data_IF_445180060793
#
_entry.id   IF_445180060793
#
_cell.length_a   1.000
_cell.length_b   1.000
_cell.length_c   1.000
_cell.angle_alpha   90.00
_cell.angle_beta   90.00
_cell.angle_gamma   90.00
#
_symmetry.space_group_name_H-M   'P 1'
#
loop_
_entity.id
_entity.type
_entity.pdbx_description
1 polymer ?
#
# COMPACT_ATOMS: atom_id res chain seq x y z
N UNK A 1 13.16 -9.12 17.36
CA UNK A 1 13.27 -7.80 17.12
C UNK A 1 12.26 -6.83 16.52
N UNK A 2 12.29 -5.39 17.50
CA UNK A 2 11.31 -4.43 16.99
C UNK A 2 12.23 -3.05 16.22
N UNK A 3 11.34 -2.77 15.16
CA UNK A 3 11.36 -1.72 14.29
C UNK A 3 10.68 -0.75 14.39
N UNK A 4 11.17 0.47 13.87
CA UNK A 4 9.92 1.72 13.01
C UNK A 4 10.67 1.89 11.62
N UNK A 5 9.13 2.11 10.76
CA UNK A 5 10.08 2.53 9.52
C UNK A 5 8.95 3.71 9.25
N UNK A 6 9.53 4.76 9.03
CA UNK A 6 8.86 6.04 8.73
C UNK A 6 9.61 6.36 6.94
N UNK A 7 8.86 6.84 5.91
CA UNK A 7 9.12 7.45 4.53
C UNK A 7 7.61 8.40 4.02
N UNK A 8 8.25 9.37 3.75
CA UNK A 8 7.56 10.74 2.83
C UNK A 8 8.39 10.59 1.32
N UNK A 9 7.69 11.46 0.61
CA UNK A 9 7.85 11.82 -0.63
C UNK A 9 7.46 13.24 -0.83
N UNK A 10 7.56 13.84 -1.74
CA UNK A 10 7.39 14.90 -2.56
C UNK A 10 7.58 15.39 -3.73
N UNK A 11 6.43 15.60 -4.32
CA UNK A 11 5.94 16.15 -5.91
C UNK A 11 6.14 17.41 -5.97
N UNK A 12 6.69 18.33 -6.73
CA UNK A 12 6.65 19.36 -7.17
C UNK A 12 5.79 19.44 -8.75
N UNK A 13 4.70 20.06 -9.19
CA UNK A 13 4.24 20.15 -10.58
C UNK A 13 5.11 21.20 -11.11
N UNK A 14 5.48 21.38 -11.80
CA UNK A 14 6.34 22.72 -12.68
C UNK A 14 5.78 23.04 -13.87
N UNK A 15 5.28 22.30 -14.30
CA UNK A 15 4.86 22.64 -16.13
C UNK A 15 3.19 22.30 -16.58
N UNK A 16 2.47 21.91 -15.41
CA UNK A 16 1.03 21.99 -15.72
C UNK A 16 0.28 22.17 -14.54
N UNK A 17 0.05 23.71 -14.43
CA UNK A 17 -1.15 24.31 -13.58
C UNK A 17 -2.26 24.02 -13.75
N UNK A 18 -2.67 23.01 -14.06
CA UNK A 18 -4.18 22.60 -14.12
C UNK A 18 -4.97 22.04 -15.28
N UNK A 19 -4.19 21.75 -16.48
CA UNK A 19 -4.08 21.60 -17.80
C UNK A 19 -4.48 20.28 -18.15
N UNK A 20 -3.36 19.40 -17.46
CA UNK A 20 -3.52 17.95 -17.39
C UNK A 20 -5.17 17.43 -17.34
N UNK A 21 -5.56 17.04 -17.70
CA UNK A 21 -7.09 16.52 -17.46
C UNK A 21 -6.83 14.70 -16.85
N UNK A 22 -5.70 14.63 -16.51
CA UNK A 22 -5.23 13.34 -16.04
C UNK A 22 -4.14 13.48 -14.84
N UNK A 23 -4.09 12.93 -13.65
CA UNK A 23 -3.35 12.99 -12.92
C UNK A 23 -1.91 12.51 -13.29
N UNK A 24 -1.04 13.00 -13.82
CA UNK A 24 0.32 12.86 -14.33
C UNK A 24 1.17 11.44 -13.37
N UNK A 25 2.17 10.76 -13.67
CA UNK A 25 2.83 9.99 -13.09
C UNK A 25 3.90 10.20 -11.90
N UNK A 26 3.79 11.43 -12.01
CA UNK A 26 4.70 12.36 -11.05
C UNK A 26 4.32 13.32 -9.91
N UNK A 27 3.04 13.75 -9.97
CA UNK A 27 2.10 14.95 -9.53
C UNK A 27 1.15 14.15 -8.30
N UNK A 28 0.29 14.93 -7.42
CA UNK A 28 -0.44 14.66 -6.66
C UNK A 28 -1.93 15.28 -7.88
N UNK A 29 -2.84 14.09 -7.96
CA UNK A 29 -4.15 14.66 -8.08
C UNK A 29 -4.64 15.90 -7.05
N UNK A 30 -5.47 16.94 -7.60
CA UNK A 30 -5.62 17.74 -7.11
C UNK A 30 -6.23 17.19 -6.10
N UNK A 31 -7.22 16.46 -6.03
CA UNK A 31 -8.52 15.54 -5.19
C UNK A 31 -7.26 15.22 -4.18
N UNK A 32 -7.73 15.20 -2.97
CA UNK A 32 -7.02 13.81 -1.85
C UNK A 32 -7.18 12.92 -1.84
N UNK A 33 -8.53 11.96 -2.41
CA UNK A 33 -9.28 10.87 -2.41
C UNK A 33 -9.11 10.56 -3.14
N UNK A 34 -9.57 9.13 -3.29
CA UNK A 34 -9.80 8.11 -5.12
C UNK A 34 -11.44 8.23 -5.04
N UNK A 35 -12.12 7.79 -4.64
CA UNK A 35 -13.64 8.39 -4.66
C UNK A 35 -14.14 9.61 -4.85
N UNK A 36 -13.44 10.87 -4.62
CA UNK A 36 -13.40 12.15 -4.75
C UNK A 36 -13.02 12.65 -5.92
N UNK A 37 -12.29 11.83 -7.05
CA UNK A 37 -11.35 12.24 -7.94
C UNK A 37 -12.64 12.79 -9.35
N UNK A 38 -12.39 13.50 -9.43
CA UNK A 38 -13.17 14.68 -10.13
C UNK A 38 -12.22 15.12 -11.15
N UNK A 39 -10.76 14.33 -12.17
CA UNK A 39 -9.76 14.60 -12.80
C UNK A 39 -9.59 16.24 -12.73
N UNK A 40 -9.82 17.26 -12.32
CA UNK A 40 -9.40 18.33 -12.25
C UNK A 40 -8.10 19.11 -12.16
N UNK A 41 -7.51 17.81 -12.46
CA UNK A 41 -5.79 18.21 -12.97
C UNK A 41 -4.66 17.62 -11.56
N UNK A 42 -3.56 18.30 -11.68
CA UNK A 42 -2.67 17.74 -10.83
C UNK A 42 -2.51 19.46 -9.65
N UNK A 43 -1.46 18.98 -8.70
CA UNK A 43 -0.91 20.00 -7.70
C UNK A 43 0.62 19.14 -7.14
N UNK A 44 1.04 20.34 -6.40
CA UNK A 44 2.33 19.83 -5.44
C UNK A 44 1.73 19.14 -4.55
N UNK A 45 2.64 18.39 -3.56
CA UNK A 45 2.31 17.80 -2.37
C UNK A 45 3.37 17.22 -1.40
N UNK A 46 3.23 16.55 -0.34
CA UNK A 46 3.88 15.46 0.11
C UNK A 46 2.75 14.61 0.61
N UNK A 47 3.34 13.13 0.63
CA UNK A 47 2.79 12.47 1.24
C UNK A 47 3.38 11.02 1.96
N UNK A 48 3.11 10.91 2.92
CA UNK A 48 3.86 9.85 4.17
C UNK A 48 3.27 8.54 3.68
N UNK A 49 3.87 8.27 3.28
CA UNK A 49 3.55 6.49 2.34
C UNK A 49 4.10 5.14 3.06
N UNK A 50 4.85 5.71 4.06
CA UNK A 50 5.53 4.71 5.23
C UNK A 50 5.49 5.24 6.17
N UNK A 51 4.61 4.33 7.55
CA UNK A 51 4.88 4.92 8.95
C UNK A 51 4.56 3.51 10.02
N UNK A 52 5.16 2.57 9.60
CA UNK A 52 4.89 1.26 10.36
C UNK A 52 5.86 0.28 11.34
N UNK A 53 5.17 -0.01 12.69
CA UNK A 53 5.67 -0.51 13.37
C UNK A 53 5.88 -1.60 12.93
N UNK A 54 7.31 -2.57 13.25
CA UNK A 54 7.67 -3.83 12.37
C UNK A 54 8.28 -4.62 13.46
N UNK A 55 7.83 -5.66 13.44
CA UNK A 55 8.38 -7.38 14.66
C UNK A 55 8.98 -8.28 14.27
N UNK A 56 10.27 -8.89 14.49
CA UNK A 56 10.21 -10.02 13.66
C UNK A 56 10.75 -11.01 14.73
N UNK A 57 10.52 -12.34 14.71
CA UNK A 57 11.02 -13.34 15.78
C UNK A 57 11.37 -14.33 15.19
N UNK A 58 12.20 -15.45 15.17
CA UNK A 58 12.27 -16.60 14.25
C UNK A 58 11.85 -16.70 12.53
N UNK A 59 11.20 -17.22 12.42
CA UNK A 59 10.42 -17.60 10.74
C UNK A 59 9.18 -16.42 10.59
N UNK A 60 8.77 -15.74 11.76
CA UNK A 60 7.16 -15.10 12.21
C UNK A 60 8.03 -13.55 12.10
N UNK A 61 7.06 -12.84 11.33
CA UNK A 61 7.01 -11.04 11.20
C UNK A 61 5.84 -10.89 11.25
N UNK A 62 5.64 -9.09 11.47
CA UNK A 62 4.35 -8.60 11.56
C UNK A 62 4.76 -7.37 11.82
N UNK A 63 3.97 -6.64 10.66
CA UNK A 63 3.96 -4.77 10.57
C UNK A 63 2.75 -4.45 10.80
N UNK A 64 2.44 -2.80 11.29
CA UNK A 64 1.05 -2.52 11.40
C UNK A 64 1.33 -0.92 11.34
N UNK A 65 0.20 -0.05 10.80
CA UNK A 65 0.43 1.29 10.26
C UNK A 65 0.04 1.65 9.11
N UNK A 66 0.98 2.24 8.41
CA UNK A 66 0.56 2.53 7.29
C UNK A 66 1.96 1.71 6.39
N UNK A 67 1.44 0.97 5.77
CA UNK A 67 2.45 -0.65 5.55
C UNK A 67 2.12 -0.38 3.83
N UNK A 68 3.25 -0.97 2.86
CA UNK A 68 3.13 -1.84 1.26
C UNK A 68 2.70 -3.33 2.07
N UNK A 69 2.13 -3.89 1.18
CA UNK A 69 2.18 -5.28 1.17
C UNK A 69 3.57 -6.09 0.97
N UNK A 70 4.01 -6.79 2.01
CA UNK A 70 5.36 -7.63 1.14
C UNK A 70 5.04 -9.03 1.60
N UNK A 71 4.18 -9.51 2.12
CA UNK A 71 3.86 -10.72 2.05
C UNK A 71 2.79 -11.28 0.95
N UNK A 72 2.52 -12.50 0.35
CA UNK A 72 2.57 -13.55 -0.56
C UNK A 72 0.90 -13.45 -0.38
N UNK A 73 0.21 -11.62 -0.47
CA UNK A 73 -1.22 -11.52 -0.12
C UNK A 73 -1.42 -10.75 -1.91
N UNK A 74 -2.74 -11.03 -2.05
CA UNK A 74 -3.31 -10.86 -3.17
C UNK A 74 -3.55 -9.08 -2.90
N UNK A 75 -3.12 -8.68 -2.07
CA UNK A 75 -3.49 -7.00 -1.82
C UNK A 75 -1.96 -6.38 -2.25
N UNK A 76 -1.80 -5.84 -3.40
CA UNK A 76 -0.78 -5.06 -3.76
C UNK A 76 -0.82 -3.20 -4.32
N UNK A 77 0.33 -2.75 -3.60
CA UNK A 77 0.48 -1.33 -3.58
C UNK A 77 -0.23 -0.76 -5.51
N UNK A 78 -0.77 -0.13 -5.66
CA UNK A 78 -0.92 0.81 -7.24
C UNK A 78 0.56 1.43 -7.08
N UNK A 79 1.04 0.90 -8.51
CA UNK A 79 2.78 1.32 -8.79
C UNK A 79 2.54 2.79 -9.34
N UNK A 80 3.09 3.77 -9.23
CA UNK A 80 3.42 4.94 -10.00
C UNK A 80 4.98 5.37 -9.59
N UNK A 81 5.35 6.65 -9.71
CA UNK A 81 6.99 7.25 -9.01
C UNK A 81 7.07 6.40 -7.92
N UNK A 82 5.85 6.39 -6.70
CA UNK A 82 5.97 6.24 -5.19
C UNK A 82 4.88 5.35 -5.40
N UNK A 83 4.75 3.61 -4.36
CA UNK A 83 3.78 2.60 -4.35
C UNK A 83 2.48 3.45 -3.44
N UNK A 84 1.77 2.32 -3.66
CA UNK A 84 0.76 3.35 -3.05
C UNK A 84 0.50 2.64 -1.23
N UNK A 85 -0.68 3.10 -0.58
CA UNK A 85 -0.07 3.26 1.50
C UNK A 85 -1.55 2.29 1.56
N UNK A 86 -1.27 1.17 2.49
CA UNK A 86 -2.37 0.73 3.38
C UNK A 86 -2.25 1.07 4.33
N UNK A 87 -3.67 1.32 4.86
CA UNK A 87 -3.44 1.28 6.64
C UNK A 87 -4.32 -0.18 7.52
N UNK A 88 -3.37 -0.51 7.95
CA UNK A 88 -3.16 -2.15 8.39
C UNK A 88 -2.76 -2.64 8.80
N UNK A 89 -2.06 -4.17 8.96
CA UNK A 89 -1.46 -4.75 9.52
C UNK A 89 -1.28 -5.79 8.67
N UNK A 90 -0.01 -6.32 8.94
CA UNK A 90 0.23 -7.69 8.11
C UNK A 90 1.24 -8.81 8.99
N UNK A 91 0.78 -9.84 9.03
CA UNK A 91 1.86 -10.61 9.49
C UNK A 91 1.99 -11.97 8.47
N UNK A 92 3.32 -12.52 8.72
CA UNK A 92 3.87 -13.68 7.88
C UNK A 92 4.68 -14.54 8.43
N UNK A 93 4.86 -16.28 7.73
CA UNK A 93 6.01 -16.60 8.46
C UNK A 93 6.55 -16.82 7.76
N UNK A 94 7.60 -17.33 7.61
CA UNK A 94 8.69 -18.04 6.22
C UNK A 94 9.62 -19.11 6.71
N UNK A 95 9.01 -20.47 6.61
CA UNK A 95 10.21 -21.39 6.99
C UNK A 95 10.73 -22.04 5.82
N UNK A 96 12.04 -21.77 6.07
CA UNK A 96 13.01 -22.71 4.99
C UNK A 96 13.56 -23.92 4.70
N UNK A 97 13.43 -24.75 4.38
CA UNK A 97 13.63 -26.07 5.04
C UNK A 97 14.83 -26.76 4.22
N UNK A 98 15.93 -25.70 3.90
CA UNK A 98 16.80 -26.16 2.89
C UNK A 98 16.67 -26.66 1.40
N UNK A 99 17.54 -27.71 1.57
CA UNK A 99 17.15 -28.24 0.29
C UNK A 99 15.64 -28.87 -0.14
N UNK A 100 14.89 -29.47 0.92
CA UNK A 100 13.57 -29.28 0.74
C UNK A 100 12.97 -28.54 0.32
N UNK A 101 12.87 -27.17 0.29
CA UNK A 101 11.73 -26.36 -0.01
C UNK A 101 12.23 -25.09 0.62
N UNK A 102 11.29 -24.26 0.48
CA UNK A 102 10.68 -23.06 1.61
C UNK A 102 9.17 -23.00 1.44
N UNK A 103 8.59 -23.04 2.27
CA UNK A 103 7.00 -22.42 3.01
C UNK A 103 6.89 -21.26 3.57
N UNK A 104 6.48 -20.31 2.62
CA UNK A 104 5.79 -19.06 3.35
C UNK A 104 4.37 -18.60 3.33
N UNK A 105 4.21 -17.65 4.32
CA UNK A 105 2.39 -17.61 4.68
C UNK A 105 2.47 -16.52 5.00
N UNK A 106 1.42 -15.52 4.96
CA UNK A 106 0.93 -14.15 5.04
C UNK A 106 -0.41 -13.69 4.90
N UNK A 107 -0.62 -13.29 6.12
CA UNK A 107 -2.17 -12.47 6.20
C UNK A 107 -2.24 -10.99 6.47
N UNK A 108 -2.82 -10.57 5.69
CA UNK A 108 -3.03 -8.66 5.66
C UNK A 108 -4.52 -8.63 6.41
N UNK A 109 -4.50 -7.63 6.90
CA UNK A 109 -5.88 -6.91 6.94
C UNK A 109 -5.70 -5.28 7.19
N UNK A 110 -6.21 -4.59 6.15
CA UNK A 110 -6.39 -3.09 5.94
C UNK A 110 -7.45 -2.35 6.04
N UNK A 111 -8.14 -1.55 6.49
CA UNK A 111 -9.44 -0.83 6.56
C UNK A 111 -9.31 0.47 5.63
N UNK A 112 -8.08 1.24 5.41
CA UNK A 112 -8.26 2.39 4.05
C UNK A 112 -6.68 2.08 3.72
N UNK A 113 -7.31 2.78 1.95
CA UNK A 113 -6.20 3.17 0.90
C UNK A 113 -5.92 4.42 0.21
N UNK A 114 -4.86 4.52 0.36
CA UNK A 114 -3.99 5.51 -0.13
C UNK A 114 -3.48 5.16 -1.73
N UNK A 115 -3.95 5.68 -2.69
CA UNK A 115 -3.10 5.20 -3.99
C UNK A 115 -1.81 6.83 -3.96
N UNK A 116 -0.80 6.37 -5.06
CA UNK A 116 0.20 6.96 -4.80
C UNK A 116 0.22 8.81 -5.03
N UNK A 117 -0.66 8.70 -6.26
CA UNK A 117 -1.15 10.51 -6.59
C UNK A 117 -2.49 10.98 -5.22
N UNK A 118 -2.79 10.40 -4.42
CA UNK A 118 -3.56 11.08 -3.16
C UNK A 118 -2.49 11.06 -1.88
N UNK A 119 -3.41 12.53 -1.40
CA UNK A 119 -2.81 13.26 -0.11
C UNK A 119 -3.37 12.39 1.30
N UNK A 120 -4.72 12.18 0.70
CA UNK A 120 -5.38 11.26 2.32
C UNK A 120 -5.35 9.91 1.68
N UNK A 121 -5.89 9.35 2.52
CA UNK A 121 -6.37 8.13 2.85
C UNK A 121 -7.95 7.64 2.68
N UNK A 122 -8.47 7.04 1.89
CA UNK A 122 -9.65 6.81 1.50
C UNK A 122 -9.98 5.24 2.45
N UNK A 123 -11.64 5.09 2.49
CA UNK A 123 -12.29 3.84 2.80
C UNK A 123 -12.14 3.23 1.57
N UNK A 124 -12.49 1.89 1.45
CA UNK A 124 -13.05 0.74 0.36
C UNK A 124 -14.74 0.73 0.35
N UNK A 125 -14.81 0.61 -1.07
CA UNK A 125 -16.27 1.32 -1.23
C UNK A 125 -16.23 -0.09 -2.49
N UNK A 126 -17.73 -0.98 -2.62
CA UNK A 126 -18.02 -1.53 -3.52
C UNK A 126 -18.38 -0.43 -4.63
N UNK A 127 -18.22 -1.51 -5.76
CA UNK A 127 -18.69 -1.10 -6.82
C UNK A 127 -20.08 -0.21 -7.69
N UNK A 128 -20.55 -0.05 -6.38
CA UNK A 128 -21.62 1.28 -6.53
C UNK A 128 -20.84 2.55 -5.84
N UNK A 129 -19.51 2.68 -5.67
CA UNK A 129 -19.04 3.96 -4.99
C UNK A 129 -19.61 4.45 -3.71
N UNK A 130 -20.84 3.86 -3.18
CA UNK A 130 -21.75 4.52 -1.93
C UNK A 130 -21.42 3.43 -0.75
N UNK A 131 -21.75 1.92 -0.83
CA UNK A 131 -21.56 1.19 -0.02
C UNK A 131 -20.27 1.32 0.58
N UNK A 132 -20.36 1.04 1.81
CA UNK A 132 -18.57 1.52 2.21
C UNK A 132 -18.17 -0.24 2.66
N UNK A 133 -16.75 -0.49 2.54
CA UNK A 133 -16.31 -1.69 3.06
C UNK A 133 -15.19 -1.49 4.43
N UNK A 134 -15.82 -1.92 5.56
CA UNK A 134 -15.39 -1.20 6.16
C UNK A 134 -13.59 -1.67 6.28
N UNK A 135 -13.18 -3.40 5.96
CA UNK A 135 -12.01 -3.55 6.18
C UNK A 135 -11.89 -4.76 4.63
N UNK A 136 -10.17 -5.09 4.55
CA UNK A 136 -10.42 -6.08 3.31
C UNK A 136 -9.16 -6.96 3.97
N UNK A 137 -9.30 -8.26 4.05
CA UNK A 137 -8.54 -9.56 4.53
C UNK A 137 -8.08 -10.21 3.15
N UNK A 138 -6.46 -10.59 2.86
CA UNK A 138 -5.87 -11.46 2.11
C UNK A 138 -5.08 -12.70 2.94
N UNK A 139 -5.09 -13.51 2.53
CA UNK A 139 -4.27 -14.79 3.15
C UNK A 139 -3.60 -15.67 1.97
N UNK A 140 -2.51 -15.39 1.69
CA UNK A 140 -1.57 -16.15 1.03
C UNK A 140 -0.41 -16.91 1.44
N UNK A 141 -0.25 -18.05 0.45
CA UNK A 141 0.55 -19.09 0.43
C UNK A 141 1.50 -19.41 -0.83
N UNK A 142 2.74 -19.24 -0.37
CA UNK A 142 3.76 -19.58 -1.70
C UNK A 142 4.57 -21.10 -1.08
N UNK A 143 4.84 -22.03 -1.79
CA UNK A 143 5.96 -23.07 -1.85
C UNK A 143 6.54 -23.47 -2.81
N UNK A 144 7.20 -23.38 -2.11
CA UNK A 144 8.67 -22.97 -3.36
C UNK A 144 9.65 -24.44 -3.08
N UNK A 145 9.42 -25.44 -4.19
CA UNK A 145 9.89 -26.68 -4.32
C UNK A 145 11.44 -26.98 -5.15
N UNK A 146 12.28 -27.05 -4.81
CA UNK A 146 13.33 -27.74 -5.69
C UNK A 146 13.58 -28.82 -6.42
N UNK A 147 13.83 -28.22 -7.79
CA UNK A 147 13.46 -29.31 -8.97
C UNK A 147 14.58 -30.37 -8.09
#
# INVERSE_FOLDING_TARGET
MFGLDIAAFTAIEMAENGDSGHPNEIAFSKKNKGYDEDYSGDKSGISLYKAAAKFKYGPVWARAGYIQPTGQTLLAPHWSFMPGTYQGAEAGASFDYGDAGALSFSYMWTNEYKAPWHTEMDKFYQADKKTNVDYLHSIGREVRLQK
#
